data_IF_475069235782
#
_entry.id   IF_475069235782
#
_cell.length_a   1.000
_cell.length_b   1.000
_cell.length_c   1.000
_cell.angle_alpha   90.00
_cell.angle_beta   90.00
_cell.angle_gamma   90.00
#
_symmetry.space_group_name_H-M   'P 1'
#
loop_
_entity.id
_entity.type
_entity.pdbx_description
1 polymer ?
#
# COMPACT_ATOMS: atom_id res chain seq x y z
N UNK A 1 -0.84 -61.69 6.28
CA UNK A 1 -1.83 -60.86 5.42
C UNK A 1 -1.63 -59.08 5.61
N UNK A 2 -2.32 -58.85 4.34
CA UNK A 2 -1.84 -58.10 3.15
C UNK A 2 -1.16 -56.61 4.10
N UNK A 3 -0.18 -56.01 3.69
CA UNK A 3 0.77 -54.68 3.36
C UNK A 3 0.72 -54.74 1.58
N UNK A 4 -0.08 -54.16 0.99
CA UNK A 4 -0.16 -53.17 -0.41
C UNK A 4 1.07 -52.04 -0.46
N UNK A 5 2.11 -52.93 -1.45
CA UNK A 5 2.79 -52.09 -1.80
C UNK A 5 2.02 -51.22 -2.92
N UNK A 6 2.21 -49.80 -3.05
CA UNK A 6 1.78 -48.55 -3.93
C UNK A 6 3.08 -47.97 -4.58
N UNK A 7 3.90 -48.28 -5.48
CA UNK A 7 4.81 -47.48 -6.28
C UNK A 7 5.21 -46.10 -5.84
N UNK A 8 6.26 -46.20 -5.79
CA UNK A 8 6.86 -44.74 -6.26
C UNK A 8 7.15 -44.50 -7.51
N UNK A 9 6.16 -43.76 -8.30
CA UNK A 9 6.28 -42.90 -9.75
C UNK A 9 7.45 -41.97 -9.04
N UNK A 10 8.42 -41.88 -9.83
CA UNK A 10 9.43 -40.92 -9.66
C UNK A 10 9.49 -39.32 -10.02
N UNK A 11 9.61 -38.79 -8.93
CA UNK A 11 10.12 -36.83 -9.20
C UNK A 11 10.91 -36.95 -10.56
N UNK A 12 10.44 -37.08 -11.97
CA UNK A 12 11.37 -36.20 -12.60
C UNK A 12 12.17 -35.14 -12.57
N UNK A 13 13.05 -35.33 -12.88
CA UNK A 13 14.56 -33.97 -12.64
C UNK A 13 13.34 -32.84 -13.33
N UNK A 14 13.55 -31.66 -12.57
CA UNK A 14 13.00 -30.19 -13.00
C UNK A 14 14.41 -29.23 -13.49
N UNK A 15 15.20 -30.06 -14.27
CA UNK A 15 16.50 -29.06 -15.00
C UNK A 15 16.15 -29.95 -16.78
N UNK A 16 15.20 -30.91 -16.97
CA UNK A 16 15.32 -30.98 -17.86
C UNK A 16 14.05 -30.28 -19.29
N UNK A 17 13.22 -29.60 -18.78
CA UNK A 17 12.43 -29.04 -18.92
C UNK A 17 13.36 -27.25 -19.45
N UNK A 18 13.63 -26.93 -18.69
CA UNK A 18 14.78 -25.63 -19.01
C UNK A 18 15.67 -26.00 -20.60
N UNK A 19 15.33 -26.92 -20.84
CA UNK A 19 16.57 -27.54 -22.46
C UNK A 19 15.66 -27.84 -23.44
N UNK A 20 14.06 -28.24 -23.19
CA UNK A 20 13.05 -28.34 -24.05
C UNK A 20 13.25 -27.05 -25.02
N UNK A 21 12.96 -27.98 -26.38
CA UNK A 21 13.23 -27.29 -27.79
C UNK A 21 12.22 -26.86 -27.73
N UNK A 22 10.85 -27.01 -27.07
CA UNK A 22 9.59 -26.29 -27.66
C UNK A 22 9.95 -25.08 -26.41
N UNK A 23 10.45 -24.81 -25.24
CA UNK A 23 10.93 -24.12 -24.36
C UNK A 23 11.77 -22.46 -25.24
N UNK A 24 13.10 -23.52 -25.74
CA UNK A 24 13.74 -22.36 -26.52
C UNK A 24 12.74 -22.02 -27.92
N UNK A 25 12.14 -22.97 -28.22
CA UNK A 25 11.29 -22.14 -29.54
C UNK A 25 9.97 -21.08 -29.63
N UNK A 26 9.59 -21.34 -28.08
CA UNK A 26 8.38 -20.80 -28.29
C UNK A 26 9.43 -19.18 -27.53
N UNK A 27 10.43 -19.67 -26.76
CA UNK A 27 10.91 -17.80 -26.06
C UNK A 27 11.91 -17.40 -27.20
N UNK A 28 12.29 -18.06 -28.63
CA UNK A 28 13.42 -17.44 -29.56
C UNK A 28 11.97 -17.18 -30.78
N UNK A 29 10.71 -17.72 -30.41
CA UNK A 29 9.44 -16.80 -31.21
C UNK A 29 9.46 -15.72 -30.91
N UNK A 30 8.89 -15.46 -29.39
CA UNK A 30 8.70 -14.50 -28.54
C UNK A 30 9.73 -13.12 -28.85
N UNK A 31 10.81 -13.59 -28.21
CA UNK A 31 12.30 -12.18 -28.94
C UNK A 31 11.96 -11.98 -30.14
N UNK A 32 12.32 -13.13 -31.00
CA UNK A 32 12.54 -12.50 -32.50
C UNK A 32 11.37 -11.63 -33.08
N UNK A 33 10.11 -12.04 -32.15
CA UNK A 33 9.01 -11.33 -33.14
C UNK A 33 8.86 -9.97 -32.29
N UNK A 34 9.71 -10.12 -30.91
CA UNK A 34 9.48 -8.72 -30.19
C UNK A 34 10.76 -7.68 -30.85
N UNK A 35 11.92 -8.54 -30.89
CA UNK A 35 13.26 -7.87 -31.45
C UNK A 35 12.83 -7.39 -33.24
N UNK A 36 11.90 -8.60 -34.04
CA UNK A 36 11.83 -8.16 -35.51
C UNK A 36 11.02 -7.44 -36.15
N UNK A 37 10.11 -6.94 -35.79
CA UNK A 37 9.12 -6.46 -35.51
C UNK A 37 9.12 -4.83 -34.96
N UNK A 38 9.20 -3.88 -35.78
CA UNK A 38 8.35 -2.60 -36.16
C UNK A 38 8.62 -2.48 -37.97
N UNK A 39 7.66 -1.89 -38.76
CA UNK A 39 6.50 -1.30 -37.76
C UNK A 39 5.31 -1.70 -38.41
N UNK A 40 4.27 -2.62 -37.71
CA UNK A 40 3.27 -3.20 -37.75
C UNK A 40 1.74 -2.12 -36.77
N UNK A 41 0.99 -1.77 -37.32
CA UNK A 41 -0.56 -1.36 -36.46
C UNK A 41 -0.37 -2.27 -35.16
N UNK A 42 0.06 -2.06 -34.42
CA UNK A 42 -0.06 -2.70 -32.81
C UNK A 42 -1.31 -2.94 -32.34
N UNK A 43 -2.35 -2.46 -32.16
CA UNK A 43 -3.27 -2.92 -31.79
C UNK A 43 -4.02 -4.52 -32.97
N UNK A 44 -3.79 -4.39 -34.23
CA UNK A 44 -3.89 -5.33 -35.37
C UNK A 44 -3.02 -6.55 -34.66
N UNK A 45 -1.35 -6.32 -34.31
CA UNK A 45 -0.53 -7.17 -33.87
C UNK A 45 -0.77 -7.76 -32.07
N UNK A 46 -1.35 -7.30 -31.83
CA UNK A 46 -1.98 -7.38 -29.84
C UNK A 46 -3.28 -8.62 -30.91
N UNK A 47 -3.83 -7.96 -31.10
CA UNK A 47 -5.19 -8.83 -32.18
C UNK A 47 -4.63 -10.25 -32.63
N UNK A 48 -3.89 -9.47 -34.05
CA UNK A 48 -3.41 -10.93 -34.76
C UNK A 48 -2.69 -11.83 -33.65
N UNK A 49 -2.00 -11.26 -32.38
CA UNK A 49 -1.15 -12.54 -31.28
C UNK A 49 -2.24 -13.06 -30.68
N UNK A 50 -3.38 -12.27 -29.95
CA UNK A 50 -4.39 -12.74 -29.22
C UNK A 50 -5.01 -13.61 -30.39
N UNK A 51 -5.10 -13.32 -31.74
CA UNK A 51 -6.11 -14.12 -32.60
C UNK A 51 -5.43 -15.22 -33.36
N UNK A 52 -4.13 -15.20 -33.87
CA UNK A 52 -3.32 -15.89 -34.60
C UNK A 52 -2.44 -17.07 -33.87
N UNK A 53 -2.26 -16.19 -32.68
CA UNK A 53 -1.16 -17.57 -31.42
C UNK A 53 -1.95 -18.22 -30.49
N UNK A 54 -3.74 -17.46 -30.54
CA UNK A 54 -4.28 -17.83 -29.03
C UNK A 54 -3.50 -17.67 -27.38
N UNK A 55 -3.49 -16.93 -27.45
CA UNK A 55 -2.92 -16.41 -25.95
C UNK A 55 -4.12 -17.19 -24.95
N UNK A 56 -5.30 -17.19 -25.23
CA UNK A 56 -6.28 -18.61 -24.87
C UNK A 56 -5.43 -19.95 -24.92
N UNK A 57 -4.74 -20.36 -26.08
CA UNK A 57 -4.10 -22.04 -26.31
C UNK A 57 -2.89 -21.73 -25.94
N UNK A 58 -1.92 -20.82 -25.54
CA UNK A 58 -0.68 -20.58 -25.05
C UNK A 58 -1.17 -20.83 -23.25
N UNK A 59 -1.96 -19.69 -22.85
CA UNK A 59 -2.50 -20.03 -21.66
C UNK A 59 -2.77 -21.23 -20.92
N UNK A 60 -4.07 -22.04 -21.95
CA UNK A 60 -4.29 -23.14 -21.49
C UNK A 60 -3.04 -24.38 -21.68
N UNK A 61 -2.47 -24.47 -22.57
CA UNK A 61 -0.66 -25.03 -22.49
C UNK A 61 0.07 -24.46 -21.39
N UNK A 62 0.50 -23.21 -21.00
CA UNK A 62 0.81 -23.05 -19.64
C UNK A 62 0.36 -23.01 -18.41
N UNK A 63 -0.75 -23.49 -18.06
CA UNK A 63 -1.52 -23.53 -17.28
C UNK A 63 -1.15 -25.04 -16.78
N UNK A 64 -0.47 -25.96 -17.18
CA UNK A 64 -0.25 -27.40 -16.52
C UNK A 64 1.16 -27.05 -16.21
N UNK A 65 2.15 -25.98 -16.18
CA UNK A 65 3.10 -25.55 -15.65
C UNK A 65 3.21 -23.92 -14.97
N UNK A 66 2.88 -24.27 -13.48
CA UNK A 66 2.25 -22.19 -13.33
C UNK A 66 3.81 -22.28 -13.39
N UNK A 67 4.98 -22.76 -13.02
CA UNK A 67 6.56 -21.73 -13.89
C UNK A 67 6.33 -21.06 -14.42
N UNK A 68 6.67 -21.90 -15.59
CA UNK A 68 6.34 -21.53 -17.31
C UNK A 68 5.23 -20.08 -17.13
N UNK A 69 3.83 -19.79 -16.69
CA UNK A 69 3.42 -18.96 -17.33
C UNK A 69 3.84 -17.99 -16.12
N UNK A 70 4.36 -17.88 -14.78
CA UNK A 70 5.10 -16.95 -13.91
C UNK A 70 5.97 -16.00 -14.63
N UNK A 71 7.13 -16.93 -15.44
CA UNK A 71 8.13 -16.45 -16.06
C UNK A 71 7.45 -15.48 -17.33
N UNK A 72 6.90 -16.05 -18.01
CA UNK A 72 5.92 -15.78 -19.22
C UNK A 72 5.27 -14.24 -18.98
N UNK A 73 4.58 -14.05 -17.81
CA UNK A 73 4.27 -13.20 -17.72
C UNK A 73 4.86 -12.17 -17.19
N UNK A 74 5.84 -12.24 -16.16
CA UNK A 74 7.41 -11.50 -15.98
C UNK A 74 7.85 -10.61 -17.25
N UNK A 75 8.38 -11.71 -18.52
CA UNK A 75 9.39 -11.45 -19.29
C UNK A 75 8.06 -10.42 -20.36
N UNK A 76 6.82 -10.29 -20.48
CA UNK A 76 5.84 -9.61 -21.22
C UNK A 76 5.56 -8.23 -20.24
N UNK A 77 5.80 -8.43 -18.77
CA UNK A 77 5.73 -6.76 -17.88
C UNK A 77 7.26 -5.95 -18.56
N UNK A 78 7.92 -6.96 -18.70
CA UNK A 78 9.39 -6.13 -18.83
C UNK A 78 9.78 -5.92 -20.28
N UNK A 79 9.23 -6.45 -21.13
CA UNK A 79 9.02 -5.97 -22.76
C UNK A 79 8.23 -5.04 -22.81
N UNK A 80 7.24 -5.24 -22.43
CA UNK A 80 5.96 -3.82 -22.21
C UNK A 80 6.72 -2.61 -21.87
N UNK A 81 7.19 -3.33 -20.56
CA UNK A 81 8.30 -1.61 -20.18
C UNK A 81 8.83 -1.34 -20.66
N UNK A 82 9.62 -1.94 -21.14
CA UNK A 82 11.26 -1.66 -22.43
C UNK A 82 10.43 -0.74 -23.14
N UNK A 83 9.40 -1.36 -24.34
CA UNK A 83 8.59 -0.86 -25.33
C UNK A 83 8.09 0.93 -24.91
N UNK A 84 7.47 0.80 -23.84
CA UNK A 84 6.62 2.07 -23.40
C UNK A 84 8.13 3.05 -22.90
N UNK A 85 9.31 2.49 -22.36
CA UNK A 85 10.32 3.21 -22.18
C UNK A 85 11.10 4.14 -23.13
N UNK A 86 10.98 3.07 -24.52
CA UNK A 86 11.92 3.54 -25.68
C UNK A 86 10.69 4.80 -26.76
N UNK A 87 9.54 4.24 -26.54
CA UNK A 87 8.39 5.09 -26.73
C UNK A 87 8.50 6.74 -26.23
N UNK A 88 8.48 6.41 -24.60
CA UNK A 88 8.96 7.89 -23.65
C UNK A 88 10.04 8.81 -23.94
N UNK A 89 11.43 7.60 -23.78
CA UNK A 89 12.87 8.33 -24.65
C UNK A 89 13.19 8.69 -25.80
N UNK A 90 11.90 8.37 -26.71
CA UNK A 90 11.70 8.20 -28.14
C UNK A 90 12.30 9.57 -28.66
N UNK A 91 14.05 9.14 -28.97
CA UNK A 91 14.93 10.40 -29.63
C UNK A 91 14.38 10.60 -31.11
N UNK A 92 13.69 11.73 -30.76
CA UNK A 92 13.47 12.26 -32.56
C UNK A 92 14.37 12.53 -33.23
N UNK A 93 15.73 11.97 -32.69
CA UNK A 93 17.09 12.84 -33.46
C UNK A 93 17.69 11.47 -34.19
N UNK A 94 17.18 9.93 -33.74
CA UNK A 94 18.27 8.65 -34.30
C UNK A 94 17.28 7.78 -35.21
N UNK A 95 16.38 7.87 -35.44
CA UNK A 95 15.48 7.34 -36.65
C UNK A 95 15.47 8.13 -37.96
N UNK A 96 15.33 9.19 -38.38
CA UNK A 96 15.07 10.09 -39.52
C UNK A 96 16.48 10.41 -39.84
N UNK A 97 17.69 9.27 -39.83
CA UNK A 97 18.87 9.36 -40.47
C UNK A 97 19.18 8.35 -41.22
N UNK A 98 18.83 7.32 -41.18
CA UNK A 98 18.95 5.95 -41.92
C UNK A 98 17.82 5.42 -43.21
N UNK A 99 16.43 6.06 -42.90
CA UNK A 99 15.95 5.03 -44.02
C UNK A 99 14.86 6.43 -44.96
N UNK A 100 15.71 6.86 -45.77
CA UNK A 100 15.43 7.27 -47.05
C UNK A 100 15.49 6.41 -48.27
N UNK A 101 14.72 5.77 -48.14
CA UNK A 101 14.32 5.26 -49.72
C UNK A 101 13.31 3.97 -49.99
N UNK A 102 11.49 4.61 -50.05
CA UNK A 102 10.93 3.42 -50.47
C UNK A 102 9.79 3.66 -49.14
N UNK A 103 8.57 4.71 -49.56
CA UNK A 103 7.31 3.98 -48.70
C UNK A 103 7.09 3.10 -47.46
N UNK A 104 7.95 3.42 -46.46
CA UNK A 104 7.47 2.74 -45.28
C UNK A 104 6.10 3.56 -44.55
N UNK A 105 5.15 2.66 -44.46
CA UNK A 105 3.43 3.49 -43.75
C UNK A 105 4.34 4.08 -42.72
N UNK A 106 3.78 5.51 -42.57
CA UNK A 106 3.57 6.15 -40.91
C UNK A 106 3.27 5.54 -40.09
N UNK A 107 4.08 4.94 -39.18
CA UNK A 107 3.32 4.91 -38.02
C UNK A 107 2.87 5.93 -37.09
N UNK A 108 1.52 5.75 -37.43
CA UNK A 108 0.87 6.40 -36.23
C UNK A 108 1.67 6.17 -34.55
N UNK A 109 2.15 6.87 -34.38
CA UNK A 109 2.87 6.84 -32.99
C UNK A 109 1.60 6.68 -31.70
N UNK A 110 1.40 5.52 -31.97
CA UNK A 110 0.18 4.62 -30.77
C UNK A 110 0.62 5.54 -29.61
N UNK A 111 0.16 5.79 -28.55
CA UNK A 111 0.35 6.78 -27.44
C UNK A 111 0.45 5.33 -26.60
N UNK A 112 2.45 5.77 -26.30
CA UNK A 112 2.71 5.33 -25.07
C UNK A 112 1.67 4.67 -23.66
N UNK A 113 0.86 5.20 -23.80
CA UNK A 113 -0.89 5.25 -22.90
C UNK A 113 -1.21 4.03 -22.76
N UNK A 114 -1.07 4.09 -24.05
CA UNK A 114 -2.35 2.22 -24.96
C UNK A 114 -1.55 1.10 -24.45
N UNK A 115 0.12 1.05 -24.28
CA UNK A 115 1.09 -0.46 -23.78
C UNK A 115 0.68 -0.62 -22.20
N UNK A 116 0.25 0.54 -21.34
CA UNK A 116 -0.25 0.34 -20.14
C UNK A 116 -1.87 -0.15 -19.41
N UNK A 117 -2.46 0.20 -20.28
CA UNK A 117 -3.69 -0.02 -20.74
C UNK A 117 -3.80 -1.76 -21.45
N UNK A 118 -2.86 -2.20 -22.18
CA UNK A 118 -3.10 -3.36 -22.55
C UNK A 118 -2.49 -4.10 -21.42
N UNK A 119 -1.16 -3.72 -20.99
CA UNK A 119 -0.74 -4.68 -19.67
C UNK A 119 -1.73 -5.10 -18.88
N UNK A 120 -2.43 -4.10 -18.00
CA UNK A 120 -3.53 -4.08 -17.49
C UNK A 120 -4.84 -4.91 -17.76
N UNK A 121 -4.91 -4.88 -19.06
CA UNK A 121 -6.37 -5.37 -19.44
C UNK A 121 -5.40 -6.80 -19.72
N UNK A 122 -4.26 -7.00 -20.25
CA UNK A 122 -3.60 -8.70 -20.26
C UNK A 122 -3.83 -9.57 -19.03
N UNK A 123 -3.49 -8.42 -17.32
CA UNK A 123 -3.62 -9.14 -16.64
C UNK A 123 -4.67 -9.22 -15.62
N UNK A 124 -6.07 -8.63 -15.73
CA UNK A 124 -7.06 -8.23 -15.23
C UNK A 124 -7.99 -8.84 -15.82
N UNK A 125 -8.19 -9.01 -17.46
CA UNK A 125 -9.66 -9.45 -18.03
C UNK A 125 -9.73 -10.59 -18.11
N UNK A 126 -8.91 -11.53 -18.02
CA UNK A 126 -8.29 -13.25 -17.97
C UNK A 126 -8.81 -13.62 -17.00
N UNK A 127 -9.95 -14.58 -16.20
CA UNK A 127 -10.64 -14.97 -15.15
C UNK A 127 -9.29 -16.02 -14.59
N UNK A 128 -8.52 -16.72 -15.34
CA UNK A 128 -7.76 -17.66 -15.60
C UNK A 128 -6.08 -17.19 -14.63
N UNK A 129 -5.81 -16.06 -15.59
CA UNK A 129 -4.55 -15.05 -14.87
C UNK A 129 -5.10 -14.46 -13.36
N UNK A 130 -6.01 -13.97 -13.64
CA UNK A 130 -6.58 -13.51 -12.35
C UNK A 130 -6.94 -14.42 -11.25
N UNK A 131 -7.31 -15.56 -11.39
CA UNK A 131 -6.80 -16.89 -9.96
C UNK A 131 -5.89 -16.72 -9.91
N UNK A 132 -4.92 -17.07 -10.74
CA UNK A 132 -3.83 -17.24 -11.03
C UNK A 132 -2.89 -16.51 -10.12
N UNK A 133 -3.05 -15.36 -10.49
CA UNK A 133 -2.30 -13.81 -9.35
C UNK A 133 -2.82 -13.69 -8.26
N UNK A 134 -3.81 -14.44 -7.67
CA UNK A 134 -4.26 -14.25 -6.49
C UNK A 134 -3.31 -15.64 -5.89
N UNK A 135 -2.48 -16.72 -6.22
CA UNK A 135 -1.51 -17.57 -5.78
C UNK A 135 -0.94 -16.27 -4.61
N UNK A 136 -0.81 -16.62 -3.53
CA UNK A 136 0.37 -15.99 -2.76
C UNK A 136 1.76 -16.29 -3.53
N UNK A 137 2.24 -17.11 -3.82
CA UNK A 137 3.41 -17.80 -4.57
C UNK A 137 3.33 -16.96 -5.62
N UNK A 138 2.84 -16.40 -6.45
CA UNK A 138 2.59 -15.39 -7.63
C UNK A 138 2.36 -13.70 -7.20
N UNK A 139 2.04 -14.05 -6.44
CA UNK A 139 2.23 -12.12 -5.86
C UNK A 139 3.17 -11.04 -6.33
N UNK A 140 4.37 -11.83 -6.38
CA UNK A 140 5.60 -11.20 -7.62
C UNK A 140 5.32 -10.32 -8.97
N UNK A 141 4.56 -11.22 -9.59
CA UNK A 141 4.15 -10.59 -10.51
C UNK A 141 3.25 -9.32 -11.02
N UNK A 142 2.76 -9.15 -9.77
CA UNK A 142 2.20 -8.02 -9.71
C UNK A 142 3.13 -6.80 -9.27
N UNK A 143 3.66 -7.67 -7.92
CA UNK A 143 4.80 -6.35 -7.70
C UNK A 143 6.00 -6.06 -8.59
N UNK A 144 5.98 -6.75 -9.59
CA UNK A 144 7.52 -7.00 -10.75
C UNK A 144 6.26 -5.36 -11.87
N UNK A 145 4.96 -5.71 -12.30
CA UNK A 145 3.79 -4.87 -12.97
C UNK A 145 3.92 -3.42 -11.99
N UNK A 146 3.85 -3.19 -10.99
CA UNK A 146 4.11 -2.31 -10.40
C UNK A 146 5.40 -1.24 -9.91
N UNK A 147 6.24 -2.15 -9.69
CA UNK A 147 7.87 -1.40 -9.48
C UNK A 147 8.75 -1.28 -11.37
N UNK A 148 8.27 -1.83 -11.71
CA UNK A 148 9.21 -1.90 -13.24
C UNK A 148 8.94 -0.56 -13.98
N UNK A 149 10.35 -0.01 -14.27
CA UNK A 149 9.84 1.13 -14.98
C UNK A 149 9.44 1.25 -16.52
N UNK A 150 8.77 1.99 -17.04
CA UNK A 150 8.21 2.60 -16.26
C UNK A 150 7.23 2.71 -16.16
N UNK A 151 6.98 3.52 -14.20
CA UNK A 151 5.36 2.89 -13.54
C UNK A 151 4.30 3.41 -14.11
N UNK A 152 3.46 2.01 -14.03
CA UNK A 152 2.10 2.38 -14.55
C UNK A 152 1.21 3.77 -13.97
N UNK A 153 0.16 4.17 -14.94
CA UNK A 153 -0.52 5.67 -14.08
C UNK A 153 -1.16 4.98 -12.68
N UNK A 154 -1.18 6.08 -12.39
CA UNK A 154 -2.50 6.31 -11.10
C UNK A 154 -3.64 5.45 -11.32
N UNK A 155 -4.40 5.48 -11.82
CA UNK A 155 -5.84 4.97 -12.45
C UNK A 155 -5.40 3.46 -12.71
N UNK A 156 -4.47 2.93 -13.64
CA UNK A 156 -4.24 1.60 -13.92
C UNK A 156 -3.57 0.99 -12.68
N UNK A 157 -3.11 1.75 -11.64
CA UNK A 157 -2.60 0.72 -10.70
C UNK A 157 -4.18 0.95 -9.81
N UNK A 158 -4.61 1.83 -8.91
CA UNK A 158 -5.73 1.64 -8.69
C UNK A 158 -6.84 0.91 -9.21
N UNK A 159 -7.02 0.50 -10.56
CA UNK A 159 -7.80 -0.69 -10.96
C UNK A 159 -7.39 -1.97 -10.71
N UNK A 160 -6.39 -2.16 -11.21
CA UNK A 160 -5.03 -3.15 -10.60
C UNK A 160 -5.61 -3.73 -9.46
N UNK A 161 -5.46 -3.04 -8.66
CA UNK A 161 -5.47 -2.77 -6.57
C UNK A 161 -6.91 -3.37 -6.79
N UNK A 162 -8.03 -2.57 -7.21
CA UNK A 162 -9.26 -2.52 -7.32
C UNK A 162 -9.88 -4.23 -7.81
N UNK A 163 -9.42 -4.43 -8.75
CA UNK A 163 -10.18 -5.70 -9.50
C UNK A 163 -9.16 -6.90 -8.72
N UNK A 164 -7.96 -6.84 -8.24
CA UNK A 164 -7.46 -7.76 -7.40
C UNK A 164 -8.08 -8.13 -6.58
N UNK A 165 -8.51 -6.86 -5.35
CA UNK A 165 -9.35 -7.21 -4.00
C UNK A 165 -10.47 -7.42 -3.84
N UNK A 166 -11.17 -7.18 -5.25
CA UNK A 166 -12.38 -7.64 -5.78
C UNK A 166 -12.46 -9.27 -5.88
N UNK A 167 -11.31 -9.61 -6.81
CA UNK A 167 -11.12 -11.08 -6.91
C UNK A 167 -10.57 -11.96 -5.42
N UNK A 168 -9.68 -11.10 -4.98
CA UNK A 168 -9.54 -12.01 -3.59
C UNK A 168 -10.57 -12.10 -2.34
N UNK A 169 -11.36 -11.13 -2.18
CA UNK A 169 -12.44 -10.90 -1.90
C UNK A 169 -13.84 -12.39 -2.39
N UNK A 170 -13.94 -11.99 -3.43
CA UNK A 170 -15.20 -13.54 -4.09
C UNK A 170 -14.46 -14.72 -4.03
N UNK A 171 -13.36 -14.32 -3.63
CA UNK A 171 -12.65 -16.50 -3.38
C UNK A 171 -12.08 -16.42 -1.88
N UNK A 172 -12.61 -15.70 -1.00
CA UNK A 172 -12.07 -15.72 0.27
C UNK A 172 -10.52 -15.44 0.52
N UNK A 173 -9.83 -15.39 -0.68
CA UNK A 173 -8.60 -15.27 -0.31
C UNK A 173 -7.69 -14.03 0.67
N UNK A 174 -6.63 -14.36 1.29
CA UNK A 174 -6.24 -13.10 1.86
C UNK A 174 -5.32 -12.13 0.97
N UNK A 175 -5.60 -10.78 1.27
CA UNK A 175 -5.12 -9.80 0.08
C UNK A 175 -3.94 -9.67 1.01
N UNK A 176 -2.69 -9.49 -0.02
CA UNK A 176 -1.71 -9.10 0.49
C UNK A 176 -1.46 -7.61 1.08
N UNK A 177 -1.64 -7.14 1.73
CA UNK A 177 -0.70 -5.92 2.76
C UNK A 177 0.37 -5.36 1.46
N UNK A 178 0.99 -6.09 1.15
CA UNK A 178 2.66 -5.76 1.08
C UNK A 178 2.18 -5.13 -0.50
N UNK A 179 1.56 -5.73 -0.73
CA UNK A 179 1.09 -5.20 -2.74
C UNK A 179 0.61 -3.95 -2.50
N UNK A 180 -0.74 -3.76 -1.41
CA UNK A 180 -1.46 -2.59 -1.03
C UNK A 180 -0.41 -1.00 -0.50
N UNK A 181 0.58 -1.49 0.13
CA UNK A 181 1.66 -0.93 0.52
C UNK A 181 2.57 -0.53 -0.92
N UNK A 182 3.14 -1.57 -1.28
CA UNK A 182 3.76 -1.32 -2.72
C UNK A 182 3.02 -0.13 -3.47
N UNK A 183 2.21 -0.39 -3.85
CA UNK A 183 0.95 0.30 -4.88
C UNK A 183 0.69 2.18 -4.15
N UNK A 184 0.59 2.06 -2.83
CA UNK A 184 0.63 3.08 -1.69
C UNK A 184 1.72 4.00 -1.95
N UNK A 185 3.28 3.51 -1.61
CA UNK A 185 4.53 4.19 -1.85
C UNK A 185 4.45 4.74 -3.34
N UNK A 186 3.88 3.71 -4.11
CA UNK A 186 4.03 3.86 -5.98
C UNK A 186 3.71 5.16 -6.02
N UNK A 187 2.20 4.96 -5.91
CA UNK A 187 1.39 5.75 -6.10
C UNK A 187 1.85 7.82 -5.25
N UNK A 188 2.49 7.42 -4.24
CA UNK A 188 3.48 8.79 -3.67
C UNK A 188 4.33 9.28 -4.43
N UNK A 189 5.03 8.03 -4.98
CA UNK A 189 6.16 8.89 -4.94
C UNK A 189 6.46 8.83 -6.85
N UNK A 190 4.81 8.97 -7.26
CA UNK A 190 5.01 9.44 -9.02
C UNK A 190 5.32 10.84 -9.23
N UNK A 191 6.56 11.70 -9.08
CA UNK A 191 6.97 13.15 -9.45
C UNK A 191 6.58 13.46 -10.81
N UNK A 192 6.26 12.53 -11.85
CA UNK A 192 5.45 12.98 -12.72
C UNK A 192 3.99 13.88 -13.00
N UNK A 193 3.24 13.48 -11.50
CA UNK A 193 1.66 13.52 -11.88
C UNK A 193 1.66 15.37 -10.56
N UNK A 194 0.63 15.73 -10.85
CA UNK A 194 0.60 16.54 -10.02
C UNK A 194 0.41 16.32 -8.89
N UNK A 195 0.90 16.51 -7.32
CA UNK A 195 1.20 16.02 -6.07
C UNK A 195 -0.21 15.65 -5.84
N UNK A 196 -1.29 17.05 -5.76
CA UNK A 196 -2.34 16.52 -5.51
C UNK A 196 -3.74 15.55 -5.79
N UNK A 197 -2.87 14.68 -6.86
CA UNK A 197 -3.78 13.60 -7.73
C UNK A 197 -3.35 12.42 -7.14
N UNK A 198 -1.61 12.56 -6.87
CA UNK A 198 -1.59 11.77 -6.12
C UNK A 198 -2.09 10.87 -5.10
N UNK A 199 -1.95 11.94 -4.10
CA UNK A 199 -2.88 12.15 -2.58
C UNK A 199 -4.41 11.36 -3.09
N UNK A 200 -5.41 11.90 -3.79
CA UNK A 200 -6.19 11.49 -3.99
C UNK A 200 -6.36 10.09 -3.92
N UNK A 201 -5.65 9.88 -5.61
CA UNK A 201 -5.30 8.40 -5.68
C UNK A 201 -5.10 7.70 -4.97
N UNK A 202 -4.18 7.86 -3.58
CA UNK A 202 -4.01 6.98 -2.20
C UNK A 202 -4.95 6.66 -1.55
N UNK A 203 -5.62 7.69 -1.52
CA UNK A 203 -6.81 7.74 -0.53
C UNK A 203 -7.84 7.07 -0.93
N UNK A 204 -7.91 6.67 -2.55
CA UNK A 204 -9.10 6.02 -3.27
C UNK A 204 -8.84 4.20 -2.80
N UNK A 205 -7.31 4.19 -3.37
CA UNK A 205 -7.06 3.08 -2.59
C UNK A 205 -6.94 2.49 -1.26
N UNK A 206 -7.19 3.64 -0.23
CA UNK A 206 -7.70 3.16 0.92
C UNK A 206 -9.24 3.11 1.34
N UNK A 207 -9.97 3.28 0.36
CA UNK A 207 -11.06 3.48 0.44
C UNK A 207 -11.84 2.46 -0.59
N UNK A 208 -10.79 2.19 -1.46
CA UNK A 208 -11.24 0.66 -2.08
C UNK A 208 -11.14 -0.65 -0.83
N UNK A 209 -10.67 -0.51 -0.43
CA UNK A 209 -10.26 -1.32 0.91
C UNK A 209 -11.27 -1.18 2.60
N UNK A 210 -11.57 -0.08 2.74
CA UNK A 210 -12.33 0.62 4.04
C UNK A 210 -13.24 1.78 4.17
N UNK A 211 -13.44 1.60 2.83
CA UNK A 211 -14.86 2.67 2.75
C UNK A 211 -15.60 2.26 3.10
N UNK A 212 -17.23 3.21 3.39
CA UNK A 212 -18.38 2.82 4.81
C UNK A 212 -19.20 1.15 3.82
N UNK A 213 -18.61 1.13 2.87
CA UNK A 213 -19.67 -0.42 2.47
C UNK A 213 -18.92 -1.05 1.84
N UNK A 214 -17.56 -1.23 2.03
CA UNK A 214 -16.50 -2.16 1.20
C UNK A 214 -16.68 -3.33 1.53
N UNK A 215 -16.83 -4.52 0.63
CA UNK A 215 -17.13 -6.07 0.85
C UNK A 215 -15.38 -6.26 1.82
N UNK A 216 -14.26 -5.74 1.62
CA UNK A 216 -13.49 -6.18 2.71
C UNK A 216 -13.44 -5.87 3.85
N UNK A 217 -14.75 -4.88 4.31
CA UNK A 217 -14.26 -4.55 5.99
C UNK A 217 -15.49 -5.90 6.26
N UNK A 218 -16.55 -6.09 5.11
CA UNK A 218 -17.39 -6.91 5.35
C UNK A 218 -16.68 -8.32 6.15
N UNK A 219 -15.83 -9.08 5.22
CA UNK A 219 -15.22 -9.51 5.01
C UNK A 219 -14.56 -9.69 6.15
N UNK A 220 -13.66 -9.03 6.85
CA UNK A 220 -12.92 -8.62 8.12
C UNK A 220 -14.24 -8.76 8.97
N UNK A 221 -14.83 -8.33 9.33
CA UNK A 221 -15.77 -8.11 9.97
C UNK A 221 -16.27 -9.67 10.57
N UNK A 222 -16.92 -10.28 9.21
CA UNK A 222 -17.27 -11.84 9.25
C UNK A 222 -16.14 -12.75 9.90
N UNK A 223 -14.87 -12.64 9.31
CA UNK A 223 -13.72 -13.45 9.78
C UNK A 223 -13.65 -13.15 11.50
N UNK A 224 -13.48 -11.89 11.50
CA UNK A 224 -13.45 -11.34 13.18
C UNK A 224 -14.40 -12.49 14.27
N UNK A 225 -16.00 -12.37 13.50
CA UNK A 225 -16.94 -13.21 14.32
C UNK A 225 -16.66 -14.25 14.35
N UNK A 226 -16.45 -14.81 13.18
CA UNK A 226 -16.02 -15.73 13.35
C UNK A 226 -14.98 -16.68 14.41
N UNK A 227 -13.80 -16.01 13.83
CA UNK A 227 -12.29 -16.73 14.82
C UNK A 227 -12.76 -16.57 16.12
N UNK A 228 -13.12 -15.13 16.44
CA UNK A 228 -13.20 -14.80 17.85
C UNK A 228 -14.42 -14.93 18.58
N UNK A 229 -15.51 -14.08 18.20
CA UNK A 229 -16.76 -14.15 18.60
C UNK A 229 -17.26 -15.59 18.96
N UNK A 230 -17.28 -16.08 17.74
CA UNK A 230 -17.86 -17.66 17.70
C UNK A 230 -17.17 -18.79 18.73
N UNK A 231 -16.13 -18.75 18.51
CA UNK A 231 -15.57 -19.29 19.23
C UNK A 231 -15.61 -19.55 20.82
N UNK A 232 -15.70 -17.98 21.35
CA UNK A 232 -15.50 -17.43 22.84
C UNK A 232 -16.97 -17.63 23.15
N UNK A 233 -17.94 -17.47 22.80
CA UNK A 233 -19.20 -17.60 22.93
C UNK A 233 -19.55 -19.20 23.13
N UNK A 234 -19.32 -19.93 22.09
CA UNK A 234 -19.28 -21.40 21.98
C UNK A 234 -18.48 -21.91 23.36
N UNK A 235 -17.33 -21.43 24.09
CA UNK A 235 -16.80 -22.13 25.33
C UNK A 235 -17.60 -21.63 25.99
N UNK A 236 -18.32 -20.54 26.22
CA UNK A 236 -19.21 -20.13 27.20
C UNK A 236 -20.50 -20.92 27.58
N UNK A 237 -21.10 -21.09 26.46
CA UNK A 237 -22.56 -21.52 26.55
C UNK A 237 -21.99 -23.53 26.47
N UNK A 238 -21.09 -24.19 26.27
CA UNK A 238 -20.82 -25.39 26.88
C UNK A 238 -20.30 -25.17 28.29
N UNK A 239 -19.74 -23.87 28.95
CA UNK A 239 -19.20 -24.47 30.67
C UNK A 239 -20.09 -24.05 31.37
N UNK A 240 -21.19 -23.31 30.48
CA UNK A 240 -22.34 -23.06 31.69
C UNK A 240 -22.71 -23.80 32.59
N UNK A 241 -23.64 -24.71 31.11
CA UNK A 241 -24.30 -26.35 31.65
C UNK A 241 -23.28 -27.40 32.46
N UNK A 242 -22.08 -27.48 31.75
CA UNK A 242 -20.90 -28.29 32.53
C UNK A 242 -20.93 -28.23 33.75
N UNK A 243 -20.63 -26.45 34.11
CA UNK A 243 -20.82 -26.22 35.75
C UNK A 243 -22.24 -26.53 36.25
N UNK A 244 -23.38 -26.60 36.25
CA UNK A 244 -24.62 -26.83 36.43
C UNK A 244 -25.17 -28.68 36.47
N UNK A 245 -24.08 -28.97 35.95
CA UNK A 245 -23.91 -30.78 35.51
C UNK A 245 -23.61 -31.44 36.43
N UNK A 246 -22.02 -30.97 37.03
CA UNK A 246 -21.16 -30.80 38.14
C UNK A 246 -21.41 -30.36 39.63
N UNK A 247 -21.84 -29.45 39.72
CA UNK A 247 -22.54 -28.82 40.41
C UNK A 247 -23.67 -30.27 41.65
N UNK A 248 -23.32 -31.06 41.02
CA UNK A 248 -24.70 -32.62 42.05
C UNK A 248 -23.26 -33.45 42.98
N UNK A 249 -21.70 -32.87 42.82
CA UNK A 249 -20.93 -34.04 43.27
C UNK A 249 -19.58 -33.49 44.31
N UNK A 250 -19.34 -31.74 43.49
CA UNK A 250 -18.13 -31.39 44.62
C UNK A 250 -18.12 -29.68 44.59
N UNK A 251 -18.14 -28.93 45.46
CA UNK A 251 -17.93 -27.62 45.53
C UNK A 251 -16.41 -27.34 44.92
N UNK A 252 -16.21 -27.57 45.06
CA UNK A 252 -14.46 -27.47 45.08
C UNK A 252 -14.39 -27.32 43.67
N UNK A 253 -14.76 -28.46 42.58
CA UNK A 253 -15.09 -28.33 41.62
C UNK A 253 -15.36 -27.49 40.75
N UNK A 254 -16.76 -26.53 41.01
CA UNK A 254 -17.47 -25.63 40.25
C UNK A 254 -16.67 -24.52 40.93
N UNK A 255 -15.75 -24.39 41.96
CA UNK A 255 -15.28 -22.55 42.04
C UNK A 255 -14.13 -22.85 41.07
N UNK A 256 -13.30 -23.76 40.48
CA UNK A 256 -12.31 -24.40 40.01
C UNK A 256 -12.74 -24.21 38.70
N UNK A 257 -13.71 -24.24 37.94
CA UNK A 257 -14.39 -24.05 36.72
C UNK A 257 -14.79 -22.36 36.86
N UNK A 258 -15.64 -21.83 38.22
CA UNK A 258 -15.81 -20.39 37.65
C UNK A 258 -14.21 -19.44 37.63
N UNK A 259 -13.20 -20.34 38.52
CA UNK A 259 -11.93 -19.34 38.18
C UNK A 259 -11.43 -19.32 37.09
N UNK A 260 -11.33 -20.81 36.27
CA UNK A 260 -11.05 -20.90 34.85
C UNK A 260 -11.98 -20.13 33.37
N UNK A 261 -13.33 -20.24 34.08
CA UNK A 261 -14.27 -19.22 33.38
C UNK A 261 -13.90 -17.59 33.18
N UNK A 262 -13.87 -17.26 34.50
CA UNK A 262 -13.03 -15.72 34.92
C UNK A 262 -11.69 -15.51 34.45
N UNK A 263 -10.71 -16.56 34.56
CA UNK A 263 -9.02 -16.37 33.85
C UNK A 263 -9.11 -16.57 32.11
N UNK A 264 -10.26 -17.07 31.67
CA UNK A 264 -10.35 -17.05 30.01
C UNK A 264 -11.35 -16.18 29.74
N UNK A 265 -11.97 -15.19 30.64
CA UNK A 265 -12.39 -13.73 30.32
C UNK A 265 -11.47 -12.62 30.34
N UNK A 266 -10.94 -13.00 31.65
CA UNK A 266 -10.07 -11.81 31.71
C UNK A 266 -8.52 -11.59 30.77
N UNK A 267 -8.42 -13.10 30.89
CA UNK A 267 -7.05 -13.47 29.26
C UNK A 267 -7.72 -13.14 28.12
N UNK A 268 -9.00 -13.43 27.82
CA UNK A 268 -9.74 -12.60 26.41
C UNK A 268 -9.69 -11.07 26.74
N UNK A 269 -10.01 -10.88 27.75
CA UNK A 269 -9.49 -9.18 27.71
C UNK A 269 -8.47 -8.23 27.61
N UNK A 270 -7.64 -9.30 28.53
CA UNK A 270 -6.43 -8.67 28.33
C UNK A 270 -5.32 -9.11 27.26
N UNK A 271 -5.59 -10.22 26.49
CA UNK A 271 -4.94 -10.05 25.00
C UNK A 271 -5.90 -9.62 24.21
N UNK A 272 -6.92 -8.90 24.43
CA UNK A 272 -7.66 -7.83 23.74
C UNK A 272 -7.46 -6.42 24.16
N UNK A 273 -6.55 -6.26 25.68
CA UNK A 273 -6.38 -5.04 25.91
C UNK A 273 -5.02 -5.00 25.67
N UNK A 274 -4.43 -5.98 25.55
CA UNK A 274 -3.14 -5.30 25.18
C UNK A 274 -2.48 -5.11 23.89
N UNK A 275 -3.44 -6.51 22.73
CA UNK A 275 -3.59 -6.04 21.27
C UNK A 275 -4.15 -4.96 21.09
N UNK A 276 -4.81 -4.15 22.08
CA UNK A 276 -5.12 -2.62 22.42
C UNK A 276 -3.92 -1.37 22.32
N UNK A 277 -2.88 -1.90 22.81
CA UNK A 277 -1.74 -1.39 22.08
C UNK A 277 -2.28 -1.66 20.39
N UNK A 278 -3.49 -0.46 20.29
CA UNK A 278 -3.56 -0.17 18.92
C UNK A 278 -1.62 0.14 18.73
N UNK A 279 -1.32 -0.09 17.36
CA UNK A 279 0.32 0.70 16.90
C UNK A 279 0.00 2.23 17.29
N UNK A 280 0.55 3.12 18.33
CA UNK A 280 0.11 4.23 17.84
C UNK A 280 1.09 4.81 16.90
N UNK A 281 0.53 5.41 16.20
CA UNK A 281 1.31 5.44 14.63
C UNK A 281 1.71 7.42 15.50
N UNK A 282 3.09 7.43 14.33
CA UNK A 282 3.62 8.78 15.05
C UNK A 282 2.88 9.99 14.65
N UNK A 283 1.87 10.26 13.77
CA UNK A 283 1.43 11.07 13.30
C UNK A 283 -0.16 11.21 13.70
N UNK A 284 -0.81 10.17 12.97
CA UNK A 284 -2.74 9.60 13.39
C UNK A 284 -3.04 9.29 14.78
N UNK A 285 -3.81 9.70 15.65
CA UNK A 285 -4.73 9.11 16.93
C UNK A 285 -5.72 8.71 16.29
N UNK A 286 -6.88 7.81 16.39
CA UNK A 286 -8.13 7.89 16.05
C UNK A 286 -8.74 9.16 17.69
N UNK A 287 -9.87 9.92 17.13
CA UNK A 287 -10.64 10.69 17.84
C UNK A 287 -11.10 9.72 19.14
N UNK A 288 -11.04 10.70 20.20
CA UNK A 288 -11.82 10.02 21.14
C UNK A 288 -13.40 9.79 21.06
N UNK A 289 -13.58 8.39 22.08
CA UNK A 289 -14.49 7.81 21.95
C UNK A 289 -15.25 6.79 20.18
N UNK A 290 -14.26 6.57 19.53
CA UNK A 290 -14.31 5.84 18.45
C UNK A 290 -14.26 4.68 19.07
N UNK A 291 -15.72 4.12 18.35
CA UNK A 291 -15.75 2.56 19.03
C UNK A 291 -14.79 1.69 18.57
N UNK A 292 -14.11 0.84 19.76
CA UNK A 292 -12.81 -0.08 19.69
C UNK A 292 -13.05 -1.58 18.67
N UNK A 293 -14.58 -1.39 18.18
CA UNK A 293 -14.48 -2.72 16.92
C UNK A 293 -13.80 -2.28 16.04
N UNK A 294 -14.40 -0.71 15.73
CA UNK A 294 -13.90 -0.49 14.66
C UNK A 294 -12.57 -0.11 14.24
N UNK A 295 -12.11 0.15 15.36
CA UNK A 295 -10.73 0.64 15.57
C UNK A 295 -9.89 -0.85 14.83
N UNK A 296 -10.35 -1.63 15.79
CA UNK A 296 -9.19 -2.80 15.50
C UNK A 296 -9.40 -3.46 13.98
N UNK A 297 -10.70 -3.46 13.06
CA UNK A 297 -10.92 -3.82 11.98
C UNK A 297 -10.33 -2.47 11.52
N UNK A 298 -10.25 -1.58 11.22
CA UNK A 298 -9.09 -0.47 10.59
C UNK A 298 -8.09 0.05 11.14
N UNK A 299 -7.58 -0.90 11.71
CA UNK A 299 -6.06 -0.31 11.96
C UNK A 299 -5.22 -0.24 10.88
N UNK A 300 -5.17 -1.40 10.18
CA UNK A 300 -4.33 -1.24 9.01
C UNK A 300 -4.57 -0.05 8.17
N UNK A 301 -5.86 0.81 7.75
CA UNK A 301 -6.59 1.89 7.48
C UNK A 301 -5.97 3.31 8.12
N UNK A 302 -5.44 3.03 9.44
CA UNK A 302 -4.93 3.84 10.30
C UNK A 302 -3.07 4.28 9.85
N UNK A 303 -2.38 2.89 9.94
CA UNK A 303 -1.75 2.54 9.24
C UNK A 303 -0.76 2.90 7.45
N UNK A 304 -1.96 3.18 6.98
CA UNK A 304 -1.60 3.25 5.40
C UNK A 304 -2.29 4.43 5.11
N UNK A 305 -3.00 5.63 5.91
CA UNK A 305 -3.31 7.34 6.08
C UNK A 305 -2.02 7.73 6.97
N UNK A 306 -1.66 7.25 7.93
CA UNK A 306 -0.83 7.51 8.44
C UNK A 306 0.74 7.47 7.58
N UNK A 307 0.55 6.63 6.58
CA UNK A 307 1.88 6.64 5.73
C UNK A 307 2.07 7.60 4.82
N UNK A 308 0.42 8.06 3.95
CA UNK A 308 0.49 9.16 3.49
C UNK A 308 0.34 10.39 3.92
N UNK A 309 0.11 10.26 5.10
CA UNK A 309 0.70 11.40 5.96
C UNK A 309 2.15 12.06 6.24
N UNK A 310 2.71 11.09 6.28
CA UNK A 310 4.21 11.14 6.97
C UNK A 310 4.85 11.02 5.52
N UNK A 311 4.34 10.83 4.89
CA UNK A 311 4.35 11.43 2.94
C UNK A 311 4.38 13.05 2.97
N UNK A 312 3.42 13.10 3.03
CA UNK A 312 2.67 15.00 2.96
C UNK A 312 3.83 15.31 3.88
N UNK A 313 4.34 15.22 4.99
CA UNK A 313 5.14 15.72 5.96
C UNK A 313 6.53 15.72 5.67
N UNK A 314 6.82 14.75 5.04
CA UNK A 314 8.39 14.83 4.62
C UNK A 314 8.60 15.46 3.21
N UNK A 315 7.47 15.30 2.52
CA UNK A 315 8.20 16.30 1.37
C UNK A 315 7.28 17.52 1.12
N UNK A 316 5.92 17.86 1.65
CA UNK A 316 5.30 19.43 1.51
C UNK A 316 5.34 19.97 2.12
N UNK A 317 5.42 19.55 3.55
CA UNK A 317 5.37 20.10 5.20
C UNK A 317 6.74 20.56 5.46
N UNK A 318 7.34 21.95 5.94
CA UNK A 318 8.30 22.58 6.72
C UNK A 318 8.34 21.96 8.26
N UNK A 319 9.38 21.52 8.98
CA UNK A 319 9.01 20.91 9.80
C UNK A 319 10.09 20.80 10.83
N UNK A 320 10.66 20.53 11.79
CA UNK A 320 11.92 20.25 12.37
C UNK A 320 12.82 19.54 12.02
N UNK A 321 12.39 18.16 11.54
CA UNK A 321 13.10 17.06 10.80
C UNK A 321 13.46 17.77 9.37
N UNK A 322 12.78 17.88 9.00
CA UNK A 322 13.12 18.32 7.11
C UNK A 322 13.79 19.43 6.60
N UNK A 323 13.69 20.58 7.69
CA UNK A 323 14.17 22.06 7.15
C UNK A 323 15.17 22.00 6.36
N UNK A 324 16.22 20.98 6.67
CA UNK A 324 17.23 20.83 6.42
C UNK A 324 17.52 19.74 4.97
N UNK A 325 16.52 19.35 4.63
CA UNK A 325 16.19 19.12 3.33
C UNK A 325 16.03 19.60 2.55
N UNK A 326 15.26 20.79 2.64
CA UNK A 326 14.70 21.47 1.61
C UNK A 326 15.74 22.41 1.18
N UNK A 327 16.60 22.72 2.51
CA UNK A 327 17.51 24.04 2.34
C UNK A 327 18.75 23.91 1.01
N UNK A 328 18.75 22.60 1.22
CA UNK A 328 20.22 22.61 0.07
C UNK A 328 19.68 21.79 -1.43
N UNK A 329 18.63 20.98 -1.41
CA UNK A 329 18.01 20.87 -2.76
C UNK A 329 18.08 21.74 -3.92
N UNK A 330 18.13 23.41 -3.00
CA UNK A 330 17.83 24.50 -3.91
C UNK A 330 18.90 25.26 -4.58
N UNK A 331 20.13 24.82 -4.54
CA UNK A 331 21.30 24.95 -5.53
C UNK A 331 20.88 24.33 -6.83
N UNK A 332 20.21 23.71 -7.39
CA UNK A 332 19.19 23.46 -8.50
C UNK A 332 18.26 24.54 -8.76
N UNK A 333 19.10 25.01 -10.03
CA UNK A 333 18.14 26.80 -10.05
C UNK A 333 16.87 26.83 -10.54
N UNK A 334 16.04 25.62 -10.90
CA UNK A 334 14.48 26.02 -11.44
C UNK A 334 13.03 25.76 -11.26
N UNK A 335 13.72 25.01 -9.75
CA UNK A 335 11.66 24.25 -8.92
C UNK A 335 11.43 26.08 -7.98
N UNK A 336 10.70 26.63 -7.78
CA UNK A 336 10.62 27.94 -7.07
C UNK A 336 9.61 27.58 -6.08
N UNK A 337 10.67 26.32 -4.83
CA UNK A 337 9.47 26.00 -3.48
C UNK A 337 10.54 26.52 -2.50
N UNK A 338 10.47 28.29 -2.33
CA UNK A 338 11.44 28.19 -0.87
C UNK A 338 10.08 29.75 -0.24
N UNK A 339 9.64 29.63 0.72
CA UNK A 339 9.88 30.37 2.01
C UNK A 339 9.48 29.68 3.12
N UNK A 340 10.02 29.87 4.20
CA UNK A 340 9.74 29.47 5.68
C UNK A 340 8.98 30.30 5.97
N UNK A 341 7.88 30.91 5.36
CA UNK A 341 7.19 32.38 6.55
C UNK A 341 5.33 31.63 6.88
N UNK A 342 5.56 30.07 6.70
CA UNK A 342 4.34 29.44 6.96
C UNK A 342 4.76 29.50 8.53
N UNK A 343 5.72 29.16 9.03
CA UNK A 343 6.16 28.88 10.48
C UNK A 343 5.67 29.47 11.25
N UNK A 344 5.54 31.12 11.24
CA UNK A 344 5.56 32.08 11.94
C UNK A 344 4.14 32.70 11.89
N UNK A 345 3.11 32.28 10.77
CA UNK A 345 1.96 32.78 10.69
C UNK A 345 0.74 31.60 11.25
N UNK A 346 1.50 30.75 11.37
CA UNK A 346 0.51 29.21 12.27
C UNK A 346 0.98 29.44 13.85
N UNK A 347 1.26 30.36 14.36
CA UNK A 347 1.20 30.56 16.28
C UNK A 347 0.13 30.34 16.39
N UNK A 348 -1.13 30.51 16.16
CA UNK A 348 -2.92 29.50 16.56
C UNK A 348 -2.66 28.56 16.28
N UNK A 349 -1.57 27.53 15.64
CA UNK A 349 -1.60 26.05 15.96
C UNK A 349 -2.18 25.83 17.56
N UNK A 350 -2.77 26.22 18.41
CA UNK A 350 -3.20 25.21 19.38
C UNK A 350 -4.51 24.63 18.94
N UNK A 351 -4.36 24.17 18.05
CA UNK A 351 -5.48 23.65 17.26
C UNK A 351 -5.42 22.24 17.82
N UNK A 352 -4.80 21.19 18.27
CA UNK A 352 -4.77 20.00 18.80
C UNK A 352 -5.72 20.10 19.74
N UNK A 353 -5.34 21.28 21.10
CA UNK A 353 -6.10 21.36 22.37
C UNK A 353 -7.66 21.99 21.64
N UNK A 354 -7.69 22.55 20.54
CA UNK A 354 -8.97 23.14 20.07
C UNK A 354 -9.89 22.42 19.31
N UNK A 355 -9.04 21.28 18.60
CA UNK A 355 -10.25 20.42 17.71
C UNK A 355 -10.78 19.04 18.27
N UNK A 356 -10.27 18.81 19.55
CA UNK A 356 -10.77 17.88 20.93
C UNK A 356 -11.88 18.58 21.41
N UNK A 357 -12.23 19.45 21.63
CA UNK A 357 -13.34 20.10 22.17
C UNK A 357 -14.67 21.07 21.15
N UNK A 358 -14.12 21.56 19.77
CA UNK A 358 -15.06 22.32 19.29
C UNK A 358 -14.86 21.94 17.40
N UNK A 359 -16.22 20.87 17.89
CA UNK A 359 -16.57 20.49 16.60
C UNK A 359 -17.13 21.15 15.27
N UNK A 360 -17.74 22.24 15.87
CA UNK A 360 -18.67 22.92 14.97
C UNK A 360 -17.94 24.46 14.75
N UNK A 361 -16.22 24.51 15.02
CA UNK A 361 -15.81 25.74 14.88
C UNK A 361 -15.14 26.01 13.27
N UNK A 362 -15.35 25.28 12.55
CA UNK A 362 -15.02 25.48 11.54
C UNK A 362 -14.61 26.60 10.90
N UNK A 363 -14.97 27.70 11.25
CA UNK A 363 -15.22 29.38 11.25
C UNK A 363 -13.90 29.77 11.42
N UNK A 364 -13.31 29.08 12.19
CA UNK A 364 -11.96 29.64 12.60
C UNK A 364 -10.52 29.27 11.55
N UNK A 365 -11.29 28.39 11.19
CA UNK A 365 -10.17 28.05 9.89
C UNK A 365 -10.36 28.96 8.42
N UNK A 366 -11.60 29.25 8.31
CA UNK A 366 -11.72 30.49 7.57
C UNK A 366 -10.83 31.73 8.09
N UNK A 367 -10.78 32.12 9.12
CA UNK A 367 -10.15 33.03 10.04
C UNK A 367 -8.95 33.79 9.75
N UNK A 368 -8.24 32.18 9.38
CA UNK A 368 -6.71 31.91 9.31
C UNK A 368 -5.87 33.23 8.17
N UNK A 369 -5.28 34.60 9.01
CA UNK A 369 -4.76 35.62 8.47
C UNK A 369 -5.14 35.08 6.74
N UNK A 370 -5.48 36.55 6.08
CA UNK A 370 -5.84 36.76 4.46
C UNK A 370 -4.44 37.35 3.86
N UNK A 371 -3.06 36.58 4.81
CA UNK A 371 -1.95 36.28 4.02
C UNK A 371 -1.99 35.56 3.01
N UNK A 372 -2.34 35.78 1.87
CA UNK A 372 -2.65 35.08 0.61
C UNK A 372 -1.37 34.14 0.57
N UNK A 373 -1.52 32.84 1.21
CA UNK A 373 -0.91 31.88 0.64
C UNK A 373 -0.01 31.50 -0.23
N UNK A 374 1.36 31.35 -0.19
CA UNK A 374 2.12 31.21 -1.78
C UNK A 374 1.54 30.28 -2.66
N UNK A 375 1.03 29.19 -2.15
CA UNK A 375 0.66 27.45 -2.28
C UNK A 375 -0.85 27.77 -2.40
N UNK A 376 -1.41 28.11 -2.76
CA UNK A 376 -3.23 27.33 -2.51
C UNK A 376 -3.17 26.06 -3.54
N UNK A 377 -2.78 25.34 -4.24
CA UNK A 377 -2.54 23.92 -4.08
C UNK A 377 -2.52 23.25 -2.39
N UNK A 378 -1.50 23.76 -1.85
CA UNK A 378 -0.90 23.13 -1.18
C UNK A 378 -2.04 23.21 0.38
N UNK A 379 -2.69 24.13 0.69
CA UNK A 379 -3.84 24.60 1.72
C UNK A 379 -5.35 23.97 1.00
N UNK A 380 -5.62 23.20 -0.04
CA UNK A 380 -6.16 22.57 -1.06
C UNK A 380 -5.91 21.07 -0.36
N UNK A 381 -4.82 20.52 -0.52
CA UNK A 381 -4.48 19.45 -0.33
C UNK A 381 -4.55 19.37 1.34
N UNK A 382 -3.86 20.15 2.29
CA UNK A 382 -4.19 20.13 3.57
C UNK A 382 -6.00 20.04 3.78
N UNK A 383 -6.82 21.05 3.29
CA UNK A 383 -8.41 20.89 3.89
C UNK A 383 -8.61 19.47 3.06
N UNK A 384 -8.21 18.87 2.02
CA UNK A 384 -8.65 17.49 1.55
C UNK A 384 -8.04 16.71 3.11
N UNK A 385 -7.10 16.82 2.97
CA UNK A 385 -6.39 15.43 4.13
C UNK A 385 -7.40 15.48 5.65
N UNK A 386 -7.76 16.96 6.15
CA UNK A 386 -8.31 16.84 7.34
C UNK A 386 -9.61 16.19 6.86
N UNK A 387 -10.07 17.15 6.01
CA UNK A 387 -11.53 16.38 5.96
C UNK A 387 -11.59 14.67 5.84
N UNK A 388 -10.61 14.41 4.89
CA UNK A 388 -10.69 12.79 5.12
C UNK A 388 -10.56 11.98 6.11
N UNK A 389 -9.45 12.57 7.35
CA UNK A 389 -9.70 12.30 8.38
C UNK A 389 -10.60 12.29 9.46
N UNK A 390 -11.25 13.36 9.78
CA UNK A 390 -12.37 13.62 10.21
C UNK A 390 -13.78 12.38 9.51
N UNK A 391 -13.75 12.72 8.79
CA UNK A 391 -14.80 11.82 7.76
C UNK A 391 -14.65 9.77 8.50
N UNK A 392 -13.22 9.66 8.45
CA UNK A 392 -12.55 8.48 9.15
C UNK A 392 -12.64 8.26 10.72
N UNK A 393 -13.18 9.51 11.76
CA UNK A 393 -12.86 9.20 13.03
C UNK A 393 -11.42 9.42 13.55
N UNK A 394 -10.52 9.94 12.74
CA UNK A 394 -9.17 10.20 12.70
C UNK A 394 -8.80 11.46 13.03
N UNK A 395 -7.69 12.00 13.75
CA UNK A 395 -6.82 13.80 14.10
C UNK A 395 -5.55 13.48 13.70
N UNK A 396 -5.10 14.22 13.28
CA UNK A 396 -3.52 14.28 13.81
C UNK A 396 -2.94 14.68 14.87
N UNK A 397 -1.39 14.25 15.12
CA UNK A 397 -0.81 13.96 16.04
C UNK A 397 0.13 14.42 16.11
N UNK A 398 0.63 15.48 16.73
CA UNK A 398 1.56 16.36 16.54
C UNK A 398 2.51 15.52 17.50
N UNK A 399 3.66 15.31 16.50
CA UNK A 399 5.28 14.62 16.63
C UNK A 399 5.94 15.37 18.56
N UNK A 400 6.08 14.56 19.09
CA UNK A 400 6.60 14.65 20.36
C UNK A 400 7.60 16.13 20.08
N UNK A 401 8.78 15.69 19.08
CA UNK A 401 9.47 16.35 18.40
C UNK A 401 9.25 18.02 18.23
N UNK A 402 7.84 17.89 17.77
CA UNK A 402 7.50 19.14 17.25
C UNK A 402 6.95 19.94 18.72
N UNK A 403 6.10 19.19 19.39
CA UNK A 403 5.49 19.40 20.67
C UNK A 403 6.65 19.85 21.26
N UNK A 404 8.01 19.36 21.69
CA UNK A 404 9.04 19.91 22.20
C UNK A 404 9.54 21.36 21.95
N UNK A 405 9.91 21.47 20.69
CA UNK A 405 10.05 22.44 19.95
C UNK A 405 9.13 23.74 20.29
N UNK A 406 7.37 23.39 19.89
CA UNK A 406 6.81 24.47 20.55
C UNK A 406 6.87 24.80 21.99
N UNK A 407 7.34 23.93 22.84
CA UNK A 407 7.30 24.16 24.24
C UNK A 407 8.36 24.90 24.62
N UNK A 408 9.37 24.52 24.21
CA UNK A 408 10.93 25.57 24.10
C UNK A 408 10.55 26.73 23.34
N UNK A 409 9.79 26.83 22.77
CA UNK A 409 9.82 28.43 22.00
C UNK A 409 8.80 29.46 23.06
N UNK A 410 7.50 28.26 23.24
CA UNK A 410 6.45 28.67 24.32
C UNK A 410 7.24 29.57 25.60
N UNK A 411 8.37 28.68 25.95
CA UNK A 411 8.63 28.78 27.42
C UNK A 411 9.80 29.61 27.63
N UNK A 412 10.69 30.30 26.00
CA UNK A 412 11.59 30.97 25.29
C UNK A 412 12.54 29.94 26.35
N UNK A 413 12.82 28.84 26.04
CA UNK A 413 14.04 28.21 26.54
C UNK A 413 14.05 27.80 27.99
N UNK A 414 13.01 28.12 28.86
CA UNK A 414 12.95 27.97 30.39
C UNK A 414 12.42 26.40 30.46
N UNK A 415 13.55 25.78 30.99
CA UNK A 415 13.29 24.24 31.17
C UNK A 415 13.97 23.97 30.09
N UNK A 416 14.58 23.77 29.62
CA UNK A 416 15.29 23.31 28.22
C UNK A 416 17.32 23.76 28.82
N UNK A 417 17.65 22.62 28.59
CA UNK A 417 19.37 22.37 28.89
C UNK A 417 19.79 22.64 28.06
N UNK A 418 20.50 23.55 27.23
CA UNK A 418 21.30 23.92 26.21
C UNK A 418 22.48 22.67 26.07
N UNK A 419 22.25 21.71 25.08
CA UNK A 419 23.57 21.09 25.38
C UNK A 419 24.35 21.62 24.17
N UNK A 420 25.43 21.66 24.29
CA UNK A 420 26.52 22.49 22.98
C UNK A 420 26.32 21.16 22.01
N UNK A 421 26.63 22.00 20.81
CA UNK A 421 26.51 20.81 19.51
C UNK A 421 27.79 19.63 19.65
N UNK A 422 28.70 20.18 20.07
CA UNK A 422 29.84 19.18 19.99
C UNK A 422 29.78 18.27 21.29
N UNK A 423 29.05 17.99 21.84
CA UNK A 423 28.48 17.31 22.97
C UNK A 423 28.31 15.87 22.01
N UNK A 424 28.45 14.69 21.69
CA UNK A 424 28.11 13.95 20.93
C UNK A 424 27.39 12.62 21.89
N UNK A 425 25.89 12.51 21.39
CA UNK A 425 25.38 11.70 22.27
C UNK A 425 25.72 10.27 23.06
N UNK A 426 26.42 9.81 22.60
CA UNK A 426 27.43 8.32 22.56
C UNK A 426 28.59 9.24 23.57
N UNK A 427 29.25 9.96 23.59
CA UNK A 427 29.74 10.59 24.71
C UNK A 427 29.32 10.61 26.19
N UNK A 428 27.91 11.39 26.20
CA UNK A 428 26.88 11.74 27.25
C UNK A 428 26.68 10.29 27.59
N UNK A 429 26.24 8.92 26.60
CA UNK A 429 25.81 8.05 27.56
C UNK A 429 27.50 7.56 28.11
N UNK A 430 27.72 7.46 27.38
CA UNK A 430 29.30 7.01 28.03
C UNK A 430 29.70 7.20 29.66
N UNK A 431 29.48 9.08 29.57
CA UNK A 431 29.82 9.74 31.19
C UNK A 431 28.57 9.17 31.47
N UNK A 432 27.24 8.81 31.37
CA UNK A 432 26.07 8.48 32.92
C UNK A 432 26.69 6.92 33.08
N UNK A 433 27.43 6.07 32.23
CA UNK A 433 27.75 4.82 32.68
C UNK A 433 29.15 5.06 33.14
N UNK A 434 29.94 5.94 33.49
CA UNK A 434 30.84 5.85 34.20
C UNK A 434 30.79 6.34 35.49
N UNK A 435 29.79 7.14 35.75
CA UNK A 435 29.08 8.31 36.75
C UNK A 435 28.36 7.27 37.90
N UNK A 436 27.79 6.02 37.17
CA UNK A 436 27.53 4.69 38.37
C UNK A 436 28.38 4.07 38.90
#
# INVERSE_FOLDING_TARGET
MFISKSSCIGFADSRIFAHSPVFQRHRLCFTRICSQFAPIDYRKLGEKYVQRFGIYNVYNLAARDKRYLQQLLIDLIENCRKLEHTLLTGSRNQVATRFNRGNKPQLKSEAPEKVDDFLYECLTKNNSIRSFLLDKDNEFILRKYLITDPIPKNENTIKMISSYVSHAINHNAPISEKLIYLSLRQLLKNEKSVPFDNFISSFEIVDLLYGKDSNYTKFLKSKFIANFIIPLSAVSIILLPLSQIIFLSSTYLNIGLMLIQYSMNIGFFLLFSSNFFLKQTSRIKWLNGTNWFRCIIHQNELLMINRIITYFDEFYDLNVENYHLIGSSNSSKNNGLKSLNHFRANNNFNIEFFLENHIDDIKEINSIDQTKPKNEEELELLKFIIKNLRNRKMILRTKETERQFYQFWSTRGENFEWIEPDQDPAEMILLKMYKK
#
